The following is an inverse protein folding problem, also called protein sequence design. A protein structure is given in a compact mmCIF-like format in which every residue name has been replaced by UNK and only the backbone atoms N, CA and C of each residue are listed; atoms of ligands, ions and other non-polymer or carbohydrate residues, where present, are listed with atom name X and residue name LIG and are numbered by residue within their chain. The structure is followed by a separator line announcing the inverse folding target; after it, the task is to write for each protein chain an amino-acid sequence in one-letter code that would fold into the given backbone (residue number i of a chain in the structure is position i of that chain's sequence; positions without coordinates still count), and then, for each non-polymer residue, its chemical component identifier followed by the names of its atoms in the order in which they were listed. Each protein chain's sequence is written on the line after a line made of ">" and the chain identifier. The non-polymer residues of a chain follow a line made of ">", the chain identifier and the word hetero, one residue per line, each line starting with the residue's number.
data_IF_568817267451
#
_entry.id   IF_568817267451
#
_cell.length_a   1.000
_cell.length_b   1.000
_cell.length_c   1.000
_cell.angle_alpha   90.00
_cell.angle_beta   90.00
_cell.angle_gamma   90.00
#
_symmetry.space_group_name_H-M   'P 1'
#
loop_
_entity.id
_entity.type
_entity.pdbx_description
1 polymer ?
2 water ?
#
# COMPACT_ATOMS: atom_id res chain seq x y z
N UNK A 20 -4.89 12.06 -3.63
CA UNK A 20 -3.89 11.36 -4.41
C UNK A 20 -4.09 9.86 -4.37
N UNK A 21 -4.07 9.24 -5.55
CA UNK A 21 -4.18 7.80 -5.68
C UNK A 21 -2.79 7.19 -5.55
N UNK A 22 -2.65 6.16 -4.72
CA UNK A 22 -1.35 5.53 -4.49
C UNK A 22 -1.41 4.06 -4.87
N UNK A 23 -0.43 3.60 -5.65
CA UNK A 23 -0.33 2.21 -6.07
C UNK A 23 0.62 1.46 -5.14
N UNK A 24 0.21 0.29 -4.67
CA UNK A 24 1.03 -0.54 -3.79
C UNK A 24 1.25 -1.88 -4.48
N UNK A 25 2.49 -2.37 -4.47
CA UNK A 25 2.82 -3.60 -5.17
C UNK A 25 3.76 -4.45 -4.33
N UNK A 26 3.92 -5.71 -4.75
CA UNK A 26 4.73 -6.70 -4.03
C UNK A 26 4.12 -7.07 -2.67
N UNK A 27 2.82 -7.31 -2.64
CA UNK A 27 2.16 -7.70 -1.41
C UNK A 27 2.13 -9.21 -1.28
N UNK A 28 2.49 -9.71 -0.11
CA UNK A 28 2.37 -11.13 0.16
C UNK A 28 0.91 -11.53 0.27
N UNK A 29 0.61 -12.76 -0.15
CA UNK A 29 -0.76 -13.25 -0.09
C UNK A 29 -1.33 -13.20 1.32
N UNK A 30 -0.47 -13.11 2.34
CA UNK A 30 -0.92 -12.99 3.73
C UNK A 30 -1.24 -11.56 4.13
N UNK A 31 -0.94 -10.57 3.28
CA UNK A 31 -1.23 -9.19 3.63
C UNK A 31 -2.73 -8.93 3.52
N UNK A 32 -3.29 -8.24 4.50
CA UNK A 32 -4.70 -7.90 4.54
C UNK A 32 -4.91 -6.40 4.32
N UNK A 33 -6.15 -6.05 3.94
CA UNK A 33 -6.50 -4.65 3.73
C UNK A 33 -6.26 -3.82 4.99
N UNK A 34 -6.59 -4.37 6.16
CA UNK A 34 -6.44 -3.62 7.41
C UNK A 34 -4.97 -3.41 7.76
N UNK A 35 -4.12 -4.39 7.43
CA UNK A 35 -2.68 -4.22 7.55
C UNK A 35 -2.18 -3.04 6.73
N UNK A 36 -2.56 -2.99 5.46
CA UNK A 36 -2.10 -1.89 4.62
C UNK A 36 -2.67 -0.57 5.12
N UNK A 37 -3.96 -0.55 5.43
CA UNK A 37 -4.61 0.66 5.95
C UNK A 37 -3.87 1.25 7.13
N UNK A 38 -3.54 0.41 8.12
CA UNK A 38 -2.81 0.85 9.30
C UNK A 38 -1.48 1.50 8.95
N UNK A 39 -0.83 1.00 7.90
CA UNK A 39 0.46 1.55 7.48
C UNK A 39 0.29 2.94 6.88
N UNK A 40 -0.69 3.11 6.00
CA UNK A 40 -0.84 4.43 5.40
C UNK A 40 -1.41 5.43 6.39
N UNK A 41 -2.21 4.97 7.34
CA UNK A 41 -2.75 5.87 8.35
C UNK A 41 -1.66 6.46 9.25
N UNK A 42 -0.46 5.88 9.28
CA UNK A 42 0.61 6.53 10.02
C UNK A 42 0.97 7.89 9.42
N UNK A 43 0.60 8.15 8.17
CA UNK A 43 1.02 9.35 7.47
C UNK A 43 -0.07 10.38 7.31
N UNK A 44 -1.34 10.02 7.51
CA UNK A 44 -2.41 10.99 7.34
C UNK A 44 -3.74 10.29 7.14
N UNK A 45 -4.71 11.06 6.64
CA UNK A 45 -6.05 10.54 6.40
C UNK A 45 -6.06 9.63 5.18
N UNK A 46 -6.78 8.51 5.30
CA UNK A 46 -6.94 7.56 4.20
C UNK A 46 -8.42 7.46 3.87
N UNK A 47 -8.77 7.80 2.63
CA UNK A 47 -10.17 7.75 2.22
C UNK A 47 -10.59 6.37 1.76
N UNK A 48 -9.68 5.58 1.20
CA UNK A 48 -10.06 4.25 0.75
C UNK A 48 -8.80 3.42 0.56
N UNK A 49 -8.96 2.11 0.76
CA UNK A 49 -7.83 1.18 0.71
C UNK A 49 -8.33 -0.14 0.14
N UNK A 50 -7.90 -0.47 -1.07
CA UNK A 50 -8.31 -1.68 -1.78
C UNK A 50 -7.08 -2.57 -1.89
N UNK A 51 -7.14 -3.79 -1.34
CA UNK A 51 -6.00 -4.69 -1.35
C UNK A 51 -6.41 -6.00 -2.02
N UNK A 52 -5.59 -6.47 -2.95
CA UNK A 52 -5.85 -7.72 -3.67
C UNK A 52 -4.73 -8.69 -3.36
N UNK A 53 -5.03 -9.71 -2.54
CA UNK A 53 -4.09 -10.78 -2.21
C UNK A 53 -4.91 -12.07 -2.31
N UNK A 54 -5.01 -12.61 -3.52
CA UNK A 54 -5.74 -13.83 -3.81
C UNK A 54 -4.78 -15.01 -3.90
N UNK A 55 -5.30 -16.16 -4.29
CA UNK A 55 -4.45 -17.21 -4.82
C UNK A 55 -4.12 -16.97 -6.29
N UNK A 56 -4.90 -16.11 -6.97
CA UNK A 56 -4.58 -15.68 -8.33
C UNK A 56 -3.39 -14.73 -8.36
N UNK A 57 -3.19 -13.95 -7.30
CA UNK A 57 -1.90 -13.35 -7.04
C UNK A 57 -1.00 -14.36 -6.33
N UNK A 58 0.31 -14.22 -6.52
CA UNK A 58 1.25 -15.07 -5.82
C UNK A 58 1.60 -14.51 -4.46
N UNK A 59 2.13 -15.38 -3.59
CA UNK A 59 2.72 -14.92 -2.34
C UNK A 59 3.90 -14.00 -2.61
N UNK A 60 3.64 -12.86 -3.27
CA UNK A 60 4.66 -11.91 -3.69
C UNK A 60 4.08 -10.81 -4.58
N UNK A 61 3.00 -11.09 -5.31
CA UNK A 61 2.55 -10.20 -6.37
C UNK A 61 1.14 -9.66 -6.13
N UNK A 62 0.71 -9.60 -4.89
CA UNK A 62 -0.48 -8.85 -4.59
C UNK A 62 -0.26 -7.36 -4.77
N UNK A 63 -1.36 -6.61 -4.81
CA UNK A 63 -1.28 -5.18 -5.07
C UNK A 63 -2.42 -4.46 -4.36
N UNK A 64 -2.29 -3.14 -4.28
CA UNK A 64 -3.24 -2.35 -3.54
C UNK A 64 -3.39 -0.98 -4.16
N UNK A 65 -4.52 -0.35 -3.86
CA UNK A 65 -4.78 1.00 -4.33
C UNK A 65 -5.29 1.80 -3.14
N UNK A 66 -4.60 2.90 -2.79
CA UNK A 66 -4.89 3.69 -1.60
C UNK A 66 -5.16 5.14 -1.99
N UNK A 67 -6.21 5.72 -1.43
CA UNK A 67 -6.55 7.11 -1.66
C UNK A 67 -6.30 7.91 -0.39
N UNK A 68 -5.35 8.83 -0.45
CA UNK A 68 -5.16 9.84 0.60
C UNK A 68 -5.45 11.22 0.04
N UNK A 69 -6.53 11.86 0.50
CA UNK A 69 -6.97 13.10 -0.16
C UNK A 69 -6.02 14.26 0.00
N UNK A 70 -5.20 14.30 1.07
CA UNK A 70 -4.19 15.34 1.23
C UNK A 70 -2.92 14.92 0.48
N UNK A 71 -2.58 15.56 -0.65
CA UNK A 71 -1.42 15.10 -1.44
C UNK A 71 -0.11 15.20 -0.69
N UNK A 72 0.02 16.16 0.23
CA UNK A 72 1.26 16.22 1.00
C UNK A 72 1.39 15.03 1.94
N UNK A 73 0.27 14.52 2.46
CA UNK A 73 0.34 13.29 3.27
C UNK A 73 0.62 12.08 2.40
N UNK A 74 0.00 12.01 1.21
CA UNK A 74 0.26 10.91 0.29
C UNK A 74 1.74 10.84 -0.06
N UNK A 75 2.35 11.98 -0.40
CA UNK A 75 3.77 12.00 -0.76
C UNK A 75 4.63 11.52 0.40
N UNK A 76 4.34 12.00 1.61
CA UNK A 76 5.04 11.52 2.80
C UNK A 76 4.93 10.01 2.93
N UNK A 77 3.74 9.46 2.68
CA UNK A 77 3.57 8.01 2.80
C UNK A 77 4.33 7.24 1.71
N UNK A 78 4.34 7.77 0.48
CA UNK A 78 5.07 7.13 -0.61
C UNK A 78 6.55 7.05 -0.27
N UNK A 79 7.11 8.16 0.21
CA UNK A 79 8.53 8.17 0.57
C UNK A 79 8.79 7.29 1.78
N UNK A 80 7.87 7.28 2.74
CA UNK A 80 8.04 6.52 3.95
C UNK A 80 7.95 5.02 3.78
N UNK A 81 7.00 4.55 2.96
CA UNK A 81 6.66 3.13 2.92
C UNK A 81 7.34 2.37 1.78
N UNK A 82 7.79 3.06 0.73
CA UNK A 82 8.42 2.36 -0.37
C UNK A 82 9.64 1.59 0.12
N UNK A 83 9.73 0.32 -0.29
CA UNK A 83 10.71 -0.71 0.06
C UNK A 83 10.58 -1.24 1.49
N UNK A 84 9.59 -0.81 2.27
CA UNK A 84 9.36 -1.45 3.56
C UNK A 84 9.04 -2.92 3.35
N UNK A 85 9.67 -3.79 4.15
CA UNK A 85 9.35 -5.21 4.10
C UNK A 85 8.06 -5.47 4.86
N UNK A 86 7.13 -6.14 4.19
CA UNK A 86 5.89 -6.58 4.80
C UNK A 86 5.79 -8.06 4.50
N UNK A 87 5.76 -8.88 5.54
CA UNK A 87 5.73 -10.32 5.37
C UNK A 87 6.87 -10.81 4.47
N UNK A 88 8.03 -10.17 4.57
CA UNK A 88 9.22 -10.63 3.89
C UNK A 88 9.43 -10.15 2.47
N UNK A 89 8.58 -9.27 1.95
CA UNK A 89 8.79 -8.72 0.62
C UNK A 89 8.79 -7.21 0.71
N UNK A 90 9.77 -6.59 0.06
CA UNK A 90 9.82 -5.15 0.06
C UNK A 90 8.69 -4.65 -0.80
N UNK A 91 7.79 -3.87 -0.21
CA UNK A 91 6.68 -3.37 -1.01
C UNK A 91 7.14 -2.20 -1.86
N UNK A 92 6.43 -1.96 -2.95
CA UNK A 92 6.68 -0.82 -3.81
C UNK A 92 5.48 0.10 -3.75
N UNK A 93 5.73 1.36 -3.43
CA UNK A 93 4.67 2.36 -3.28
C UNK A 93 5.00 3.57 -4.15
N UNK A 94 4.04 3.99 -4.97
CA UNK A 94 4.24 5.16 -5.81
C UNK A 94 2.88 5.73 -6.20
N UNK A 95 2.89 7.00 -6.58
CA UNK A 95 1.65 7.62 -7.01
C UNK A 95 1.18 6.98 -8.30
N UNK A 96 -0.14 6.80 -8.43
CA UNK A 96 -0.69 6.28 -9.68
C UNK A 96 -0.45 7.22 -10.87
N UNK A 97 -0.31 8.53 -10.63
CA UNK A 97 -0.04 9.47 -11.72
C UNK A 97 1.45 9.52 -12.12
#
# INVERSE_FOLDING_TARGET
>A
HMILKCILAFLLMVNEGWKMKILVRNLDRSVTEAEVLELFKAYGKVESCVVVTDKDTGKSKGFGFVEMPNPREAIKAIKGLNTLKVKGYGIRVKAAEE
#
